data_IF_137448241812
#
_entry.id   IF_137448241812
#
_cell.length_a   1.000
_cell.length_b   1.000
_cell.length_c   1.000
_cell.angle_alpha   90.00
_cell.angle_beta   90.00
_cell.angle_gamma   90.00
#
_symmetry.space_group_name_H-M   'P 1'
#
loop_
_entity.id
_entity.type
_entity.pdbx_description
1 polymer ?
#
# COMPACT_ATOMS: atom_id res chain seq x y z
N UNK A 1 72.97 -34.84 38.49
CA UNK A 1 72.91 -33.39 38.47
C UNK A 1 72.55 -33.56 36.66
N UNK A 2 71.08 -33.96 36.35
CA UNK A 2 70.63 -32.80 35.08
C UNK A 2 69.45 -32.56 34.86
N UNK A 3 69.37 -31.58 34.22
CA UNK A 3 68.20 -30.05 34.29
C UNK A 3 67.07 -31.05 33.58
N UNK A 4 66.00 -30.69 34.21
CA UNK A 4 64.55 -31.30 33.74
C UNK A 4 64.36 -30.18 32.13
N UNK A 5 63.93 -30.86 31.35
CA UNK A 5 63.07 -30.16 30.02
C UNK A 5 61.83 -29.32 30.72
N UNK A 6 61.92 -27.89 30.25
CA UNK A 6 60.34 -27.33 30.33
C UNK A 6 59.43 -27.61 29.44
N UNK A 7 58.59 -27.90 29.76
CA UNK A 7 57.32 -28.33 28.61
C UNK A 7 56.20 -26.86 28.76
N UNK A 8 55.70 -26.62 27.66
CA UNK A 8 54.81 -25.23 27.77
C UNK A 8 53.67 -25.25 28.19
N UNK A 9 53.29 -24.48 28.99
CA UNK A 9 51.95 -24.41 29.36
C UNK A 9 50.59 -24.56 28.41
N UNK A 10 49.66 -25.35 28.64
CA UNK A 10 48.44 -25.20 28.19
C UNK A 10 47.42 -25.10 28.90
N UNK A 11 47.47 -23.60 29.13
CA UNK A 11 46.51 -22.88 29.70
C UNK A 11 45.39 -23.17 29.09
N UNK A 12 44.70 -24.03 29.74
CA UNK A 12 43.14 -24.14 29.14
C UNK A 12 41.96 -23.42 29.35
N UNK A 13 41.91 -22.55 28.57
CA UNK A 13 40.34 -21.28 28.63
C UNK A 13 39.06 -22.11 28.72
N UNK A 14 39.01 -21.81 29.96
CA UNK A 14 37.17 -22.53 29.91
C UNK A 14 36.33 -21.49 29.82
N UNK A 15 36.28 -21.16 28.30
CA UNK A 15 34.81 -20.86 27.93
C UNK A 15 33.65 -21.14 28.78
N UNK A 16 33.10 -19.75 28.91
CA UNK A 16 31.99 -20.01 29.72
C UNK A 16 31.38 -19.93 28.54
N UNK A 17 30.19 -20.48 28.44
CA UNK A 17 29.32 -20.08 27.38
C UNK A 17 27.74 -19.60 28.00
N UNK A 18 27.67 -18.14 27.98
CA UNK A 18 26.74 -17.83 28.43
C UNK A 18 25.73 -17.75 27.38
N UNK A 19 24.93 -18.96 28.16
CA UNK A 19 23.12 -19.26 27.30
C UNK A 19 22.66 -17.74 27.02
N UNK A 20 22.59 -16.64 26.18
CA UNK A 20 22.29 -15.61 26.37
C UNK A 20 20.65 -16.36 25.87
N UNK A 21 19.64 -16.70 26.91
CA UNK A 21 18.57 -17.72 26.35
C UNK A 21 18.15 -15.90 25.50
N UNK A 22 17.18 -15.80 24.35
CA UNK A 22 16.65 -15.15 24.05
C UNK A 22 15.00 -15.44 24.52
N UNK A 23 15.27 -14.07 26.00
CA UNK A 23 13.96 -14.13 26.92
C UNK A 23 13.12 -13.60 25.31
N UNK A 24 12.31 -14.10 24.93
CA UNK A 24 11.45 -13.90 24.47
C UNK A 24 10.18 -12.65 25.17
N UNK A 25 10.84 -11.29 25.04
CA UNK A 25 10.19 -10.14 25.04
C UNK A 25 8.97 -10.44 24.79
N UNK A 26 7.96 -10.25 26.06
CA UNK A 26 6.13 -10.49 25.54
C UNK A 26 6.22 -9.38 24.80
N UNK A 27 5.31 -8.84 24.28
CA UNK A 27 4.99 -7.42 23.42
C UNK A 27 4.15 -7.12 25.05
N UNK A 28 4.56 -5.51 25.03
CA UNK A 28 3.97 -4.71 26.15
C UNK A 28 2.94 -3.82 25.53
N UNK A 29 1.72 -4.03 26.07
CA UNK A 29 0.77 -3.40 25.93
C UNK A 29 0.59 -1.69 26.19
N UNK A 30 0.77 -1.05 25.57
CA UNK A 30 0.86 0.32 25.72
C UNK A 30 -0.51 1.05 25.39
N UNK A 31 -1.24 1.80 26.18
CA UNK A 31 -2.49 2.13 26.16
C UNK A 31 -2.85 3.48 25.84
N UNK A 32 -3.40 3.69 24.91
CA UNK A 32 -4.11 5.61 24.90
C UNK A 32 -4.76 5.39 26.68
N UNK A 33 -4.12 6.79 26.72
CA UNK A 33 -5.15 7.42 28.60
C UNK A 33 -5.35 8.82 27.96
N UNK A 34 -4.86 9.73 26.26
CA UNK A 34 -5.73 10.84 26.67
C UNK A 34 -6.94 10.86 25.68
N UNK A 35 -7.28 11.97 26.13
CA UNK A 35 -8.43 12.56 24.59
C UNK A 35 -8.08 12.50 23.51
N UNK A 36 -8.69 13.49 22.89
CA UNK A 36 -8.20 13.45 21.51
C UNK A 36 -6.87 14.41 21.18
N UNK A 37 -5.90 14.23 20.79
CA UNK A 37 -4.37 14.50 20.75
C UNK A 37 -3.60 14.07 20.10
N UNK A 38 -2.37 14.61 20.16
CA UNK A 38 -1.13 14.29 19.41
C UNK A 38 -0.26 12.56 20.03
N UNK A 39 0.23 11.95 19.30
CA UNK A 39 0.67 10.74 19.32
C UNK A 39 2.41 10.74 19.72
N UNK A 40 2.16 11.84 19.62
CA UNK A 40 4.03 12.07 20.20
C UNK A 40 3.85 13.22 21.60
N UNK A 41 2.81 13.30 22.65
CA UNK A 41 2.76 13.94 23.75
C UNK A 41 3.04 12.41 24.50
N UNK A 42 4.18 12.07 25.17
CA UNK A 42 4.26 11.17 26.46
C UNK A 42 2.99 11.32 27.41
N UNK A 43 2.21 12.30 27.81
CA UNK A 43 1.36 12.33 28.64
C UNK A 43 0.11 11.84 28.36
N UNK A 44 -0.18 11.56 26.98
CA UNK A 44 -1.16 10.74 26.18
C UNK A 44 -1.05 9.02 26.53
N UNK A 45 0.05 8.41 26.62
CA UNK A 45 0.70 7.28 26.83
C UNK A 45 0.35 6.50 28.26
N UNK A 46 -0.27 5.44 28.78
CA UNK A 46 0.03 4.53 29.93
C UNK A 46 1.41 4.87 30.68
N UNK A 47 2.53 4.67 29.83
CA UNK A 47 3.85 4.18 30.46
C UNK A 47 3.68 5.67 30.69
N UNK A 48 3.42 7.10 29.95
CA UNK A 48 4.62 8.22 30.50
C UNK A 48 5.23 8.13 29.63
N UNK A 49 5.47 7.77 28.18
CA UNK A 49 6.43 7.40 27.18
C UNK A 49 6.21 6.45 26.13
N UNK A 50 6.61 7.58 24.96
CA UNK A 50 6.25 6.92 23.30
C UNK A 50 6.00 5.20 23.15
N UNK A 51 5.31 4.42 22.05
CA UNK A 51 5.17 2.83 22.20
C UNK A 51 6.59 2.98 21.16
N UNK A 52 7.53 1.66 21.39
CA UNK A 52 8.28 1.17 20.58
C UNK A 52 8.01 0.05 19.66
N UNK A 53 9.11 -0.46 19.07
CA UNK A 53 8.99 -1.32 17.98
C UNK A 53 8.46 -2.25 18.82
N UNK A 54 8.50 -2.89 19.66
CA UNK A 54 7.79 -4.51 20.55
C UNK A 54 6.93 -4.54 20.82
N UNK A 55 6.22 -2.90 21.13
CA UNK A 55 4.55 -2.95 21.86
C UNK A 55 3.85 -2.94 20.88
N UNK A 56 2.30 -3.28 21.52
CA UNK A 56 1.27 -3.21 20.97
C UNK A 56 0.32 -2.18 21.74
N UNK A 57 0.19 -1.11 20.89
CA UNK A 57 -0.92 -0.42 20.77
C UNK A 57 -1.93 -0.46 21.07
N UNK A 58 -3.00 -0.12 22.09
CA UNK A 58 -4.53 0.07 22.32
C UNK A 58 -5.04 1.39 22.46
N UNK A 59 -5.47 2.11 21.49
CA UNK A 59 -6.69 3.20 21.55
C UNK A 59 -8.12 2.78 21.77
N UNK A 60 -8.30 2.78 22.69
CA UNK A 60 -9.65 2.53 23.11
C UNK A 60 -10.04 3.00 25.08
N UNK A 61 -11.03 4.69 24.62
CA UNK A 61 -11.05 5.01 25.44
C UNK A 61 -12.52 5.75 25.53
N UNK A 62 -13.33 5.85 26.70
CA UNK A 62 -14.57 6.62 26.13
C UNK A 62 -14.79 8.01 25.76
N UNK A 63 -15.78 7.75 24.50
CA UNK A 63 -15.87 9.16 23.97
C UNK A 63 -15.92 8.38 22.64
N UNK A 64 -16.32 9.77 21.50
CA UNK A 64 -15.64 10.23 20.32
C UNK A 64 -14.24 10.56 20.00
N UNK A 65 -12.99 10.33 20.45
CA UNK A 65 -12.19 10.93 20.05
C UNK A 65 -11.12 10.64 18.77
N UNK A 66 -10.45 11.59 18.86
CA UNK A 66 -9.69 11.80 17.75
C UNK A 66 -7.87 11.79 18.18
N UNK A 67 -7.31 10.93 17.61
CA UNK A 67 -5.79 10.42 17.79
C UNK A 67 -4.74 10.39 16.59
N UNK A 68 -4.55 11.78 16.73
CA UNK A 68 -3.76 12.23 15.68
C UNK A 68 -1.96 11.95 15.85
N UNK A 69 -1.42 11.16 14.64
CA UNK A 69 0.09 11.43 14.47
C UNK A 69 0.55 11.94 13.60
N UNK A 70 1.39 12.99 13.58
CA UNK A 70 1.52 14.43 12.89
C UNK A 70 2.70 14.99 12.21
N UNK A 71 3.82 14.28 13.36
CA UNK A 71 5.39 14.21 12.86
C UNK A 71 6.16 13.26 13.15
N UNK A 72 7.40 13.33 13.01
CA UNK A 72 8.45 12.18 13.09
C UNK A 72 8.49 10.69 13.15
N UNK A 73 9.21 9.98 12.56
CA UNK A 73 8.86 8.45 12.85
C UNK A 73 8.97 7.65 13.85
N UNK A 74 7.87 6.57 14.27
CA UNK A 74 7.78 6.04 15.28
C UNK A 74 7.51 4.73 14.25
N UNK A 75 7.59 3.72 15.06
CA UNK A 75 7.70 2.03 14.63
C UNK A 75 7.20 1.15 16.20
N UNK A 76 5.76 0.67 16.18
CA UNK A 76 5.65 -0.51 16.68
C UNK A 76 4.88 -1.32 16.44
N UNK A 77 5.20 -2.22 17.06
CA UNK A 77 4.30 -4.20 16.72
C UNK A 77 3.24 -3.65 16.21
N UNK A 78 2.20 -3.53 16.95
CA UNK A 78 0.73 -3.19 15.97
C UNK A 78 -0.21 -2.72 16.84
N UNK A 79 -1.30 -2.12 16.31
CA UNK A 79 -2.35 -0.58 16.62
C UNK A 79 -3.57 -1.70 16.40
N UNK A 80 -4.34 -1.36 17.48
CA UNK A 80 -5.78 -1.53 17.69
C UNK A 80 -6.38 -0.69 18.24
N UNK A 81 -7.03 0.44 17.55
CA UNK A 81 -7.74 1.51 17.95
C UNK A 81 -9.28 1.64 18.02
N UNK A 82 -10.04 1.96 18.33
CA UNK A 82 -11.75 2.31 18.76
C UNK A 82 -12.24 3.30 18.21
N UNK A 83 -10.64 4.24 18.04
CA UNK A 83 -11.35 5.96 18.15
C UNK A 83 -10.88 6.37 16.54
N UNK A 84 -11.22 7.21 16.21
CA UNK A 84 -10.68 7.52 15.39
C UNK A 84 -9.26 7.77 15.22
N UNK A 85 -8.74 7.76 13.88
CA UNK A 85 -6.80 7.75 14.08
C UNK A 85 -6.77 8.32 12.64
N UNK A 86 -5.54 9.64 12.90
CA UNK A 86 -5.39 10.36 11.35
C UNK A 86 -3.65 10.24 11.76
N UNK A 87 -3.39 9.85 10.66
CA UNK A 87 -1.73 10.46 10.24
C UNK A 87 -1.77 11.39 8.98
N UNK A 88 -1.09 12.47 9.97
CA UNK A 88 -1.28 13.53 9.03
C UNK A 88 0.35 14.02 8.71
N UNK A 89 1.12 13.37 9.49
CA UNK A 89 2.60 13.21 8.91
C UNK A 89 3.63 12.35 9.55
N UNK A 90 4.68 12.63 9.32
CA UNK A 90 5.90 11.54 9.52
C UNK A 90 5.61 10.44 9.18
N UNK A 91 6.39 9.41 9.55
CA UNK A 91 6.15 7.60 9.22
C UNK A 91 5.62 6.96 10.28
N UNK A 92 4.53 6.44 10.29
CA UNK A 92 4.09 5.70 11.39
C UNK A 92 4.47 3.77 10.54
N UNK A 93 5.65 3.21 10.84
CA UNK A 93 5.82 1.82 10.86
C UNK A 93 5.08 0.98 11.55
N UNK A 94 4.61 0.03 11.39
CA UNK A 94 3.64 -1.14 11.87
C UNK A 94 3.85 -2.65 11.49
N UNK A 95 4.88 -2.93 12.33
CA UNK A 95 5.96 -4.22 12.03
C UNK A 95 4.60 -5.70 12.20
N UNK A 96 3.41 -5.63 12.29
CA UNK A 96 2.29 -6.26 11.99
C UNK A 96 1.19 -5.81 11.73
N UNK A 97 -0.23 -5.54 12.55
CA UNK A 97 -1.69 -5.51 12.33
C UNK A 97 -2.04 -4.02 12.28
N UNK A 98 -2.67 -3.52 11.73
CA UNK A 98 -3.45 -1.85 12.14
C UNK A 98 -4.95 -2.66 12.20
N UNK A 99 -5.67 -2.28 13.03
CA UNK A 99 -6.93 -2.51 13.26
C UNK A 99 -7.44 -1.53 13.84
N UNK A 100 -7.92 -0.25 12.60
CA UNK A 100 -9.09 0.68 13.08
C UNK A 100 -10.45 0.42 12.84
N UNK A 101 -11.50 0.16 14.09
CA UNK A 101 -12.68 -0.14 14.25
C UNK A 101 -13.78 0.95 13.97
N UNK A 102 -13.11 2.31 13.94
CA UNK A 102 -13.73 3.46 13.57
C UNK A 102 -13.14 4.07 12.39
N UNK A 103 -12.59 5.49 11.96
CA UNK A 103 -11.90 6.21 10.50
C UNK A 103 -10.71 5.77 10.87
N UNK A 104 -9.82 5.36 9.82
CA UNK A 104 -8.31 5.44 9.72
C UNK A 104 -7.84 6.49 8.38
N UNK A 105 -7.88 7.72 9.09
CA UNK A 105 -7.69 9.47 7.70
C UNK A 105 -5.99 9.29 7.52
N UNK A 106 -5.80 8.72 6.17
CA UNK A 106 -4.22 9.02 5.73
C UNK A 106 -4.24 10.54 5.04
N UNK A 107 -3.37 11.39 6.33
CA UNK A 107 -3.93 13.18 5.12
C UNK A 107 -2.26 13.79 5.16
N UNK A 108 -1.46 13.09 4.74
CA UNK A 108 0.16 13.57 4.72
C UNK A 108 1.26 12.87 4.95
N UNK A 109 1.28 11.34 6.47
CA UNK A 109 1.86 10.94 6.67
C UNK A 109 1.96 9.73 6.05
N UNK A 110 2.94 8.70 6.59
CA UNK A 110 3.48 7.55 5.83
C UNK A 110 2.90 6.11 6.59
N UNK A 111 2.34 5.57 6.06
CA UNK A 111 2.10 4.01 6.68
C UNK A 111 3.06 2.94 6.34
N UNK A 112 4.04 2.69 6.98
CA UNK A 112 4.66 1.28 6.44
C UNK A 112 4.57 0.56 6.83
N UNK A 113 5.31 -0.79 6.11
CA UNK A 113 5.00 -2.22 6.24
C UNK A 113 3.56 -2.65 6.96
N UNK A 114 2.67 -2.18 7.47
CA UNK A 114 1.15 -2.68 8.00
C UNK A 114 1.01 -3.40 7.09
N UNK A 115 -0.03 -4.68 7.47
CA UNK A 115 -0.67 -5.48 7.45
C UNK A 115 -2.01 -4.64 7.88
N UNK A 116 -2.49 -3.91 7.68
CA UNK A 116 -4.46 -3.38 7.23
C UNK A 116 -5.60 -4.07 7.83
N UNK A 117 -5.94 -4.56 8.83
CA UNK A 117 -7.43 -5.33 8.82
C UNK A 117 -8.77 -5.01 8.61
N UNK A 118 -9.19 -5.66 8.00
CA UNK A 118 -10.86 -5.59 8.18
C UNK A 118 -11.33 -4.84 9.43
N UNK A 119 -11.89 -3.74 9.37
CA UNK A 119 -12.77 -3.16 10.64
C UNK A 119 -13.72 -3.93 11.01
N UNK A 120 -14.86 -4.10 12.11
CA UNK A 120 -15.21 -4.92 11.89
C UNK A 120 -17.44 -4.33 12.01
N UNK A 121 -16.63 -2.97 11.94
CA UNK A 121 -18.06 -1.92 12.16
C UNK A 121 -18.13 -1.18 11.08
N UNK A 122 -16.90 -0.60 10.53
CA UNK A 122 -16.63 0.40 8.78
C UNK A 122 -15.37 0.48 8.84
N UNK A 123 -14.95 -0.13 7.83
CA UNK A 123 -13.60 0.53 7.06
C UNK A 123 -14.13 1.62 6.22
N UNK A 124 -13.63 2.88 5.72
CA UNK A 124 -12.59 3.23 4.89
C UNK A 124 -11.76 4.05 5.80
N UNK A 125 -10.63 3.55 4.68
CA UNK A 125 -9.39 4.26 5.06
C UNK A 125 -9.38 5.60 4.02
N UNK A 126 -9.60 6.01 4.51
CA UNK A 126 -9.98 8.09 4.04
C UNK A 126 -8.74 8.10 3.22
N UNK A 127 -8.07 8.23 2.36
CA UNK A 127 -6.93 9.20 1.97
C UNK A 127 -7.00 10.32 1.43
N UNK A 128 -6.93 11.24 2.37
CA UNK A 128 -6.64 12.68 1.92
C UNK A 128 -5.38 13.30 1.56
N UNK A 129 -4.68 12.13 0.79
CA UNK A 129 -3.26 12.35 0.91
C UNK A 129 -2.05 11.10 1.70
N UNK A 130 -1.07 11.24 1.48
CA UNK A 130 -0.06 10.31 2.08
C UNK A 130 0.00 9.46 1.31
N UNK A 131 1.49 8.25 2.10
CA UNK A 131 2.09 7.33 1.53
C UNK A 131 1.85 5.87 2.01
N UNK A 132 1.09 4.74 1.15
CA UNK A 132 1.53 3.47 1.56
C UNK A 132 2.72 3.12 1.23
N UNK A 133 3.75 2.49 2.32
CA UNK A 133 4.80 1.72 1.94
C UNK A 133 4.79 0.23 2.51
N UNK A 134 5.02 -0.61 1.16
CA UNK A 134 4.79 -1.93 1.52
C UNK A 134 3.65 -2.19 2.08
N UNK A 135 2.70 -1.75 2.00
CA UNK A 135 1.46 -2.23 3.11
C UNK A 135 0.91 -3.38 2.24
N UNK A 136 0.10 -4.10 3.05
CA UNK A 136 -0.67 -5.59 3.16
C UNK A 136 -2.06 -4.39 3.37
N UNK A 137 -3.35 -4.72 2.54
CA UNK A 137 -4.57 -4.31 2.90
C UNK A 137 -5.32 -5.47 2.41
N UNK A 138 -6.61 -6.08 4.01
CA UNK A 138 -7.36 -6.43 3.78
C UNK A 138 -8.86 -6.52 3.65
N UNK A 139 -8.92 -5.15 3.08
CA UNK A 139 -10.26 -4.23 3.45
C UNK A 139 -10.18 -3.47 2.64
N UNK A 140 -11.21 -1.99 2.72
CA UNK A 140 -11.53 -1.07 1.69
C UNK A 140 -10.55 0.26 2.22
N UNK A 141 -10.35 1.04 0.97
CA UNK A 141 -9.48 2.09 1.23
C UNK A 141 -10.05 3.10 -0.24
N UNK A 142 -10.57 3.87 0.42
CA UNK A 142 -11.55 4.74 -0.39
C UNK A 142 -10.47 6.34 -0.66
N UNK A 143 -10.09 6.70 -2.15
CA UNK A 143 -9.67 8.28 -2.23
C UNK A 143 -10.07 8.97 -2.59
N UNK A 144 -11.35 9.77 -2.03
CA UNK A 144 -12.02 10.92 -1.94
C UNK A 144 -11.58 11.70 -3.20
N UNK A 145 -12.92 12.36 -3.49
CA UNK A 145 -12.59 13.27 -5.31
C UNK A 145 -11.85 14.06 -4.70
N UNK A 146 -10.77 14.68 -5.52
CA UNK A 146 -9.61 16.09 -5.86
C UNK A 146 -8.55 15.65 -4.69
N UNK A 147 -8.20 14.17 -3.87
CA UNK A 147 -7.43 13.51 -3.32
C UNK A 147 -6.60 12.79 -4.01
N UNK A 148 -5.24 12.36 -3.36
CA UNK A 148 -4.01 11.66 -3.84
C UNK A 148 -3.66 10.05 -3.01
N UNK A 149 -3.41 9.53 -3.81
CA UNK A 149 -2.50 8.29 -2.63
C UNK A 149 -1.49 7.84 -3.36
N UNK A 150 -0.10 7.91 -2.70
CA UNK A 150 1.02 7.11 -2.96
C UNK A 150 1.18 5.54 -2.77
N UNK A 151 1.62 5.29 -3.53
CA UNK A 151 2.25 3.58 -3.08
C UNK A 151 3.42 3.77 -3.12
N UNK A 152 4.07 3.07 -2.84
CA UNK A 152 5.76 2.78 -2.95
C UNK A 152 6.37 1.37 -2.01
N UNK A 153 7.03 0.73 -2.46
CA UNK A 153 7.71 -0.40 -2.70
C UNK A 153 6.29 -1.61 -2.17
N UNK A 154 5.27 -1.63 -3.34
CA UNK A 154 4.55 -2.79 -3.99
C UNK A 154 3.23 -1.94 -2.77
N UNK A 155 2.07 -2.87 -2.92
CA UNK A 155 0.82 -3.15 -2.42
C UNK A 155 0.63 -4.34 -2.14
N UNK A 156 0.10 -5.26 -1.68
CA UNK A 156 -1.05 -6.21 -1.69
C UNK A 156 -2.21 -6.28 -1.05
N UNK A 157 -3.00 -6.61 -1.51
CA UNK A 157 -4.72 -6.72 -1.61
C UNK A 157 -5.04 -8.28 -1.52
N UNK A 158 -5.60 -8.45 0.15
CA UNK A 158 -5.80 -9.59 0.53
C UNK A 158 -7.37 -9.85 0.46
N UNK A 159 -7.99 -10.96 0.70
CA UNK A 159 -9.14 -11.52 0.90
C UNK A 159 -10.46 -10.21 0.08
N UNK A 160 -9.59 -10.27 -0.57
CA UNK A 160 -10.88 -9.20 -1.96
C UNK A 160 -10.86 -7.56 -1.53
N UNK A 161 -9.79 -7.41 -0.73
CA UNK A 161 -9.43 -6.26 -0.43
C UNK A 161 -9.44 -5.07 -1.48
N UNK A 162 -10.20 -4.14 -1.65
CA UNK A 162 -10.08 -2.72 -2.78
C UNK A 162 -9.62 -1.42 -2.23
N UNK A 163 -9.32 -1.04 -3.63
CA UNK A 163 -8.45 0.53 -3.27
C UNK A 163 -9.70 1.57 -4.38
N UNK A 164 -10.45 2.26 -3.55
CA UNK A 164 -11.35 2.72 -5.12
C UNK A 164 -11.31 4.18 -5.06
N UNK A 165 -10.68 4.57 -6.33
CA UNK A 165 -10.66 5.86 -6.69
C UNK A 165 -12.05 6.88 -7.28
N UNK A 166 -12.19 8.02 -6.90
CA UNK A 166 -13.55 8.73 -6.62
C UNK A 166 -12.84 9.71 -7.91
N UNK A 167 -14.00 10.56 -8.21
CA UNK A 167 -13.79 11.47 -9.58
C UNK A 167 -12.75 12.51 -9.46
N UNK A 168 -11.74 12.88 -10.39
CA UNK A 168 -10.66 13.94 -9.95
C UNK A 168 -9.62 13.27 -8.90
N UNK A 169 -9.25 12.24 -8.74
CA UNK A 169 -8.40 11.58 -7.82
C UNK A 169 -7.18 11.31 -8.61
N UNK A 170 -6.02 11.18 -8.19
CA UNK A 170 -4.91 10.79 -8.54
C UNK A 170 -4.30 9.68 -7.89
N UNK A 171 -3.97 8.29 -8.18
CA UNK A 171 -2.56 7.58 -7.53
C UNK A 171 -1.35 7.15 -8.14
N UNK A 172 -0.23 7.22 -7.37
CA UNK A 172 0.77 7.70 -7.65
C UNK A 172 1.49 6.37 -7.48
N UNK A 173 2.65 5.81 -8.31
CA UNK A 173 3.27 4.70 -8.05
C UNK A 173 5.27 5.33 -7.77
N UNK A 174 5.11 5.00 -7.03
CA UNK A 174 6.99 5.66 -7.06
C UNK A 174 7.82 5.23 -7.58
N UNK A 175 9.17 5.68 -7.80
CA UNK A 175 10.09 5.60 -8.68
C UNK A 175 10.42 4.10 -8.40
N UNK A 176 11.21 3.56 -9.04
CA UNK A 176 11.55 2.08 -8.97
C UNK A 176 10.43 0.73 -9.52
N UNK A 177 10.87 -0.43 -9.26
CA UNK A 177 9.63 -1.78 -9.14
C UNK A 177 8.45 -1.85 -8.25
N UNK A 178 7.78 -1.60 -8.58
CA UNK A 178 6.25 -1.52 -7.98
C UNK A 178 5.69 -2.30 -8.03
N UNK A 179 5.08 -3.57 -7.51
CA UNK A 179 3.77 -4.38 -7.62
C UNK A 179 2.73 -4.37 -6.74
N UNK A 180 1.25 -4.48 -7.40
CA UNK A 180 0.38 -5.09 -6.86
C UNK A 180 0.37 -6.09 -7.02
N UNK A 181 -0.37 -7.44 -5.83
CA UNK A 181 -0.28 -8.48 -5.67
C UNK A 181 -1.08 -8.68 -4.85
N UNK A 182 -1.51 -10.13 -4.39
CA UNK A 182 -2.46 -10.98 -3.90
C UNK A 182 -3.97 -11.05 -4.78
N UNK A 183 -5.10 -10.88 -4.27
CA UNK A 183 -6.59 -10.86 -4.45
C UNK A 183 -7.41 -9.80 -4.18
N UNK A 184 -7.59 -9.31 -4.84
CA UNK A 184 -8.31 -7.85 -4.98
C UNK A 184 -8.74 -6.93 -6.35
N UNK A 185 -8.55 -5.40 -5.75
CA UNK A 185 -9.57 -4.68 -6.52
C UNK A 185 -8.95 -3.62 -6.58
N UNK A 186 -8.51 -2.84 -7.93
CA UNK A 186 -8.43 -0.88 -7.89
C UNK A 186 -9.59 -1.03 -8.68
N UNK A 187 -10.09 -0.29 -8.34
CA UNK A 187 -11.83 0.36 -8.61
C UNK A 187 -11.50 2.11 -9.22
N UNK A 188 -11.45 2.16 -10.25
CA UNK A 188 -11.77 3.67 -10.74
C UNK A 188 -13.22 4.00 -11.05
N UNK A 189 -14.20 4.45 -10.04
CA UNK A 189 -15.62 4.80 -10.19
C UNK A 189 -14.94 6.60 -11.05
N UNK A 190 -14.95 6.87 -11.65
CA UNK A 190 -14.95 7.90 -12.74
C UNK A 190 -16.68 7.68 -13.16
N UNK A 191 -17.35 9.00 -12.85
CA UNK A 191 -18.87 9.07 -12.56
C UNK A 191 -19.25 10.73 -13.68
N UNK A 192 -18.37 10.99 -14.17
CA UNK A 192 -18.73 12.23 -14.53
C UNK A 192 -18.22 12.11 -15.99
N UNK A 193 -18.91 12.91 -17.02
CA UNK A 193 -18.44 12.73 -18.57
C UNK A 193 -17.80 13.87 -19.27
N UNK A 194 -16.15 13.64 -19.79
CA UNK A 194 -15.01 14.13 -19.37
C UNK A 194 -14.42 15.72 -19.88
N UNK A 195 -13.73 15.85 -18.84
CA UNK A 195 -12.63 16.57 -19.80
C UNK A 195 -11.31 16.04 -19.13
N UNK A 196 -10.12 16.28 -19.43
CA UNK A 196 -8.82 15.69 -18.89
C UNK A 196 -8.66 16.62 -17.20
N UNK A 197 -9.28 16.86 -16.89
CA UNK A 197 -9.06 17.82 -15.29
C UNK A 197 -10.28 17.77 -14.49
N UNK A 198 -11.17 16.27 -14.60
CA UNK A 198 -11.79 15.68 -14.34
C UNK A 198 -12.00 14.45 -13.73
N UNK A 199 -11.20 13.79 -14.52
CA UNK A 199 -10.51 12.22 -14.85
C UNK A 199 -9.87 11.42 -13.73
N UNK A 200 -10.15 10.18 -13.15
CA UNK A 200 -9.43 9.70 -12.43
C UNK A 200 -7.63 9.05 -13.07
N UNK A 201 -6.62 9.55 -12.17
CA UNK A 201 -5.68 9.20 -12.83
C UNK A 201 -4.71 7.86 -12.13
N UNK A 202 -3.92 6.96 -12.88
CA UNK A 202 -3.09 5.88 -11.69
C UNK A 202 -1.52 6.65 -12.82
N UNK A 203 -1.23 7.06 -12.44
CA UNK A 203 0.77 7.71 -12.42
C UNK A 203 2.01 6.85 -12.78
N UNK A 204 2.30 6.73 -13.54
CA UNK A 204 3.65 5.74 -12.96
C UNK A 204 4.57 6.51 -13.48
N UNK A 205 5.93 6.27 -12.54
CA UNK A 205 7.28 7.00 -12.04
C UNK A 205 6.71 8.45 -11.85
N UNK A 206 6.05 8.70 -11.02
CA UNK A 206 6.29 10.02 -10.43
C UNK A 206 7.74 10.26 -9.64
N UNK A 207 8.20 11.32 -10.31
CA UNK A 207 9.94 11.56 -9.74
C UNK A 207 10.69 10.80 -10.35
N UNK A 208 11.36 9.39 -11.41
CA UNK A 208 11.59 9.50 -11.95
C UNK A 208 11.34 7.21 -12.46
N UNK A 209 11.93 6.80 -13.52
CA UNK A 209 11.21 5.78 -14.02
C UNK A 209 10.83 4.68 -12.96
N UNK A 210 9.98 4.01 -13.82
CA UNK A 210 9.18 3.13 -12.92
C UNK A 210 8.94 1.78 -13.75
N UNK A 211 8.57 1.04 -12.89
CA UNK A 211 8.00 -0.62 -13.74
C UNK A 211 6.90 -1.34 -12.66
N UNK A 212 5.91 -1.33 -13.48
CA UNK A 212 4.83 -1.58 -12.34
C UNK A 212 4.39 -2.89 -12.62
N UNK A 213 4.14 -3.99 -12.17
CA UNK A 213 3.57 -5.26 -12.10
C UNK A 213 2.04 -5.80 -11.34
N UNK A 214 1.26 -5.95 -12.26
CA UNK A 214 0.19 -6.12 -11.87
C UNK A 214 -0.63 -7.62 -11.72
N UNK A 215 -0.32 -8.33 -10.24
CA UNK A 215 -0.54 -9.94 -10.34
C UNK A 215 -1.65 -10.67 -10.54
N UNK A 216 -1.18 -11.96 -10.65
CA UNK A 216 -2.52 -12.63 -11.84
C UNK A 216 -3.96 -12.80 -11.35
N UNK A 217 -4.35 -12.63 -9.97
CA UNK A 217 -5.66 -12.36 -9.61
C UNK A 217 -6.31 -11.20 -8.95
N UNK A 218 -5.33 -10.03 -9.25
CA UNK A 218 -5.64 -8.81 -9.25
C UNK A 218 -6.62 -8.20 -10.60
N UNK A 219 -7.65 -7.31 -10.31
CA UNK A 219 -8.32 -6.78 -11.10
C UNK A 219 -8.20 -4.98 -11.24
N UNK A 220 -7.93 -4.61 -12.06
CA UNK A 220 -7.95 -2.83 -12.62
C UNK A 220 -9.07 -2.83 -12.73
N UNK A 221 -10.06 -2.09 -12.61
CA UNK A 221 -11.00 -1.46 -13.76
C UNK A 221 -11.83 -0.32 -13.53
N UNK A 222 -12.58 -0.09 -14.24
CA UNK A 222 -13.33 1.00 -14.20
C UNK A 222 -13.20 1.96 -15.47
N UNK A 223 -13.07 3.35 -15.29
CA UNK A 223 -13.05 4.20 -16.30
C UNK A 223 -12.06 5.57 -15.56
N UNK A 224 -11.09 5.72 -16.30
CA UNK A 224 -9.83 6.43 -16.30
C UNK A 224 -8.55 6.40 -17.04
N UNK A 225 -7.75 6.82 -16.75
CA UNK A 225 -6.37 6.69 -17.54
C UNK A 225 -5.06 6.18 -16.78
N UNK A 226 -4.45 5.44 -17.17
CA UNK A 226 -3.33 4.91 -16.71
C UNK A 226 -2.23 5.25 -17.24
N UNK A 227 -1.49 6.50 -16.67
CA UNK A 227 -0.56 7.17 -17.63
C UNK A 227 0.87 7.95 -16.88
N UNK A 228 2.25 8.41 -16.89
CA UNK A 228 3.35 8.36 -16.44
C UNK A 228 3.84 9.14 -16.68
N UNK A 229 4.80 9.91 -15.79
CA UNK A 229 5.42 11.26 -15.42
C UNK A 229 7.03 11.04 -15.90
N UNK A 230 7.13 10.09 -15.81
CA UNK A 230 8.73 9.42 -16.41
C UNK A 230 8.70 8.07 -17.38
N UNK A 231 9.08 7.73 -17.95
CA UNK A 231 9.23 6.51 -18.93
C UNK A 231 9.11 5.52 -17.83
N UNK A 232 7.89 4.75 -18.01
CA UNK A 232 7.40 3.81 -17.16
C UNK A 232 7.11 2.61 -18.27
N UNK A 233 7.19 1.41 -17.33
CA UNK A 233 6.74 -0.24 -17.61
C UNK A 233 4.87 -0.63 -17.36
N UNK A 234 4.86 -1.28 -17.82
CA UNK A 234 3.47 -2.29 -17.32
C UNK A 234 3.31 -3.18 -17.39
N UNK A 235 3.81 -4.85 -16.81
CA UNK A 235 3.46 -6.14 -16.73
C UNK A 235 2.48 -5.91 -16.11
N UNK A 236 1.61 -6.48 -17.17
CA UNK A 236 -0.32 -7.04 -16.51
C UNK A 236 -0.23 -8.59 -16.83
N UNK A 237 -0.61 -9.27 -15.12
CA UNK A 237 -0.37 -10.80 -15.08
C UNK A 237 -2.19 -11.03 -14.55
N UNK A 238 -2.74 -9.66 -14.07
CA UNK A 238 -3.76 -9.86 -13.39
C UNK A 238 -5.17 -9.57 -15.13
N UNK A 239 -6.08 -8.51 -14.78
CA UNK A 239 -7.09 -8.13 -15.57
C UNK A 239 -7.61 -6.91 -15.71
N UNK A 240 -6.96 -6.23 -16.76
CA UNK A 240 -7.55 -4.64 -16.84
C UNK A 240 -8.91 -4.54 -17.88
N UNK A 241 -10.02 -3.81 -17.15
CA UNK A 241 -11.31 -3.90 -17.03
C UNK A 241 -11.90 -2.91 -17.59
N UNK A 242 -12.22 -2.31 -19.08
CA UNK A 242 -13.23 -1.36 -19.53
C UNK A 242 -14.56 -1.44 -18.78
N UNK A 243 -15.61 -1.03 -18.00
CA UNK A 243 -17.15 -2.15 -17.92
C UNK A 243 -17.91 -0.36 -17.78
N UNK A 244 -17.11 0.39 -18.04
CA UNK A 244 -18.39 1.65 -17.72
C UNK A 244 -19.03 2.04 -18.80
N UNK A 245 -19.69 1.83 -19.43
CA UNK A 245 -20.94 2.16 -20.67
C UNK A 245 -20.29 3.73 -20.88
N UNK A 246 -19.75 3.92 -22.35
CA UNK A 246 -19.58 5.50 -22.57
C UNK A 246 -18.39 5.92 -21.81
N UNK A 247 -17.55 5.02 -21.37
CA UNK A 247 -16.57 5.48 -20.76
C UNK A 247 -15.37 4.71 -21.26
N UNK A 248 -13.79 5.61 -21.37
CA UNK A 248 -12.75 4.91 -21.22
C UNK A 248 -11.92 4.58 -20.80
N UNK A 249 -11.21 3.57 -20.24
CA UNK A 249 -10.23 3.40 -19.53
C UNK A 249 -9.02 3.52 -20.71
N UNK A 250 -8.24 4.10 -20.68
CA UNK A 250 -6.95 4.06 -21.51
C UNK A 250 -5.25 4.37 -20.56
N UNK A 251 -4.72 3.74 -21.43
CA UNK A 251 -3.09 3.18 -20.71
C UNK A 251 -2.50 3.50 -21.98
N UNK A 252 -1.36 4.47 -20.97
CA UNK A 252 -0.26 5.53 -21.89
C UNK A 252 1.40 5.45 -21.24
N UNK A 253 1.53 4.17 -21.74
CA UNK A 253 2.87 4.20 -20.72
C UNK A 253 3.88 4.12 -22.04
N UNK A 254 5.62 4.21 -21.73
CA UNK A 254 6.61 3.78 -22.91
C UNK A 254 6.50 2.30 -22.90
N UNK A 255 6.00 1.53 -22.58
CA UNK A 255 5.82 -0.15 -22.77
C UNK A 255 4.66 -0.84 -21.89
N UNK A 256 3.88 -1.57 -22.41
CA UNK A 256 2.73 -2.11 -22.13
C UNK A 256 2.98 -3.77 -22.33
N UNK A 257 3.24 -4.87 -21.43
CA UNK A 257 3.14 -6.05 -21.93
C UNK A 257 1.91 -7.06 -20.77
N UNK A 258 1.11 -8.09 -21.83
CA UNK A 258 0.16 -8.16 -21.72
C UNK A 258 0.69 -9.69 -21.20
N UNK A 259 -0.01 -10.52 -20.31
CA UNK A 259 0.20 -11.96 -19.85
C UNK A 259 -0.99 -12.10 -19.38
N UNK A 260 -1.95 -11.39 -18.55
CA UNK A 260 -2.98 -11.42 -18.03
C UNK A 260 -4.29 -11.28 -19.27
N UNK A 261 -5.22 -10.44 -18.65
CA UNK A 261 -6.82 -10.38 -19.44
C UNK A 261 -6.80 -8.97 -19.87
N UNK A 262 -7.09 -8.35 -20.78
CA UNK A 262 -7.30 -7.30 -21.13
C UNK A 262 -9.14 -7.38 -21.65
N UNK A 263 -9.92 -6.82 -21.05
CA UNK A 263 -11.23 -6.86 -21.42
C UNK A 263 -11.58 -5.31 -21.27
N UNK A 264 -12.67 -5.56 -22.58
CA UNK A 264 -14.04 -4.30 -22.95
C UNK A 264 -15.29 -5.27 -22.74
N UNK A 265 -16.09 -4.46 -21.79
CA UNK A 265 -16.97 -5.07 -21.04
C UNK A 265 -18.15 -4.09 -20.99
N UNK A 266 -18.93 -3.53 -21.99
CA UNK A 266 -19.86 -2.30 -22.27
C UNK A 266 -19.00 -0.91 -22.84
N UNK A 267 -17.67 -0.55 -22.20
CA UNK A 267 -16.90 0.57 -22.07
C UNK A 267 -15.50 0.19 -23.03
N UNK A 268 -15.26 1.33 -23.81
CA UNK A 268 -13.17 1.02 -24.04
C UNK A 268 -12.05 1.24 -23.65
N UNK A 269 -11.98 -0.09 -23.49
CA UNK A 269 -10.07 0.00 -23.17
C UNK A 269 -9.16 0.19 -24.47
N UNK A 270 -8.69 1.30 -24.26
CA UNK A 270 -7.64 1.91 -24.90
C UNK A 270 -5.72 1.47 -24.70
N UNK A 271 -5.01 0.58 -25.39
CA UNK A 271 -3.27 0.65 -24.99
C UNK A 271 -3.11 0.75 -25.79
N UNK A 272 -2.02 2.04 -25.61
CA UNK A 272 -1.42 2.44 -26.33
C UNK A 272 0.33 1.69 -26.13
N UNK A 273 1.44 1.84 -27.20
CA UNK A 273 2.39 0.77 -26.87
C UNK A 273 2.64 -0.30 -26.17
N UNK A 274 2.02 -1.27 -26.42
CA UNK A 274 1.96 -2.57 -26.67
C UNK A 274 2.63 -3.27 -27.49
N UNK A 275 4.03 -3.57 -26.60
CA UNK A 275 5.44 -4.73 -26.94
C UNK A 275 5.18 -5.51 -27.55
N UNK A 276 5.94 -5.80 -28.64
CA UNK A 276 6.53 -6.85 -29.73
C UNK A 276 6.53 -8.01 -28.77
N UNK A 277 5.63 -9.43 -29.07
CA UNK A 277 5.86 -10.32 -28.03
C UNK A 277 4.66 -10.44 -26.88
N UNK A 278 4.45 -9.61 -26.55
CA UNK A 278 3.72 -9.34 -25.08
C UNK A 278 2.57 -9.49 -25.62
N UNK A 279 1.67 -10.49 -26.35
CA UNK A 279 0.27 -11.26 -26.47
C UNK A 279 0.31 -12.37 -25.78
N UNK A 280 0.92 -13.25 -24.39
CA UNK A 280 0.92 -14.15 -24.13
C UNK A 280 -0.64 -14.55 -23.14
N UNK A 281 -1.23 -13.06 -23.02
CA UNK A 281 -2.67 -12.91 -22.40
C UNK A 281 -3.71 -12.99 -23.22
N UNK A 282 -5.01 -12.92 -22.90
CA UNK A 282 -6.13 -12.72 -23.31
C UNK A 282 -6.50 -11.18 -23.56
N UNK A 283 -7.32 -11.51 -25.18
CA UNK A 283 -8.23 -10.25 -24.96
C UNK A 283 -9.60 -10.09 -25.07
N UNK A 284 -10.46 -9.53 -24.86
CA UNK A 284 -11.99 -9.77 -24.63
C UNK A 284 -12.35 -8.67 -24.68
N UNK A 285 -13.36 -8.48 -25.78
CA UNK A 285 -14.71 -7.80 -26.44
C UNK A 285 -15.94 -8.53 -25.93
N UNK A 286 -16.50 -7.94 -25.06
CA UNK A 286 -17.97 -8.54 -24.20
C UNK A 286 -19.23 -7.12 -24.35
N UNK A 287 -20.12 -7.78 -24.57
CA UNK A 287 -21.08 -6.70 -24.56
C UNK A 287 -21.42 -5.40 -25.49
N UNK A 288 -22.38 -5.40 -25.49
CA UNK A 288 -22.44 -4.09 -26.54
C UNK A 288 -22.04 -2.72 -26.46
N UNK A 289 -21.51 -2.00 -26.87
CA UNK A 289 -21.18 -0.89 -26.74
C UNK A 289 -19.56 -0.53 -26.45
N UNK A 290 -18.61 -1.79 -25.97
CA UNK A 290 -17.32 -1.94 -25.95
C UNK A 290 -16.83 -2.25 -27.27
N UNK A 291 -15.52 -1.50 -26.72
CA UNK A 291 -14.27 -0.88 -27.74
C UNK A 291 -13.07 -1.41 -27.58
N UNK A 292 -12.35 -2.29 -27.90
CA UNK A 292 -10.92 -2.38 -27.63
C UNK A 292 -10.08 -2.13 -28.30
N UNK A 293 -9.06 -0.56 -28.47
CA UNK A 293 -8.09 -0.16 -29.34
C UNK A 293 -7.03 -0.61 -28.89
N UNK A 294 -5.88 -1.07 -29.39
CA UNK A 294 -4.63 -1.53 -29.46
C UNK A 294 -3.66 -0.79 -30.06
N UNK A 295 -2.63 -0.34 -29.81
CA UNK A 295 -1.73 0.56 -30.38
C UNK A 295 -0.47 -0.16 -30.12
N UNK A 296 0.42 -0.99 -31.10
CA UNK A 296 1.73 -1.36 -30.91
C UNK A 296 3.07 -0.57 -30.97
N UNK A 297 3.93 -1.12 -31.00
CA UNK A 297 5.39 -0.04 -31.26
C UNK A 297 6.27 -1.04 -31.39
N UNK A 298 7.36 -1.16 -32.24
CA UNK A 298 8.47 -1.67 -32.74
C UNK A 298 7.98 -2.97 -33.66
N UNK A 299 7.02 -2.78 -34.77
CA UNK A 299 6.43 -3.75 -35.18
C UNK A 299 7.61 -3.61 -36.79
#
# INVERSE_FOLDING_TARGET
MKPPLIQPNSCQLWALLTLLGAASASAATVNWVGGSGEWNEPANWSTGSLPSPSDDVVIDVPGNISVTHSTDDHTVRSILCQEEFVLSGGTLTVLRTVQVNNELALSGGTLSKASILRATTAQVVVANGGVLDGVTLRGEVTVPSGQSLILTNGLTLLDGARVTLKNTTALYFSPGTQTLEGQGEIVMEDTTPTNFLSSILVYLGYGGESALTIGPHLTVRGRGRIVQSSPSTLLNQGTIQAEVSGGELSIALSSVTNIGTLRALGGTLSVSRLAAGAMGGTFELIGSGSDLTLEGYDY
#
